data_IF_137065260884
#
_entry.id   IF_137065260884
#
_cell.length_a   1.000
_cell.length_b   1.000
_cell.length_c   1.000
_cell.angle_alpha   90.00
_cell.angle_beta   90.00
_cell.angle_gamma   90.00
#
_symmetry.space_group_name_H-M   'P 1'
#
loop_
_entity.id
_entity.type
_entity.pdbx_description
1 polymer ?
#
# COMPACT_ATOMS: atom_id res chain seq x y z
N UNK A 1 -6.19 9.37 -29.46
CA UNK A 1 -5.25 10.37 -29.92
C UNK A 1 -4.94 11.08 -28.58
N UNK A 2 -3.65 11.14 -27.81
CA UNK A 2 -3.27 11.84 -26.75
C UNK A 2 -2.72 13.25 -27.50
N UNK A 3 -2.87 13.98 -28.18
CA UNK A 3 -2.83 15.62 -28.78
C UNK A 3 -1.52 16.07 -27.70
N UNK A 4 -0.31 16.28 -28.32
CA UNK A 4 0.67 16.63 -27.37
C UNK A 4 1.13 18.26 -26.70
N UNK A 5 -0.14 18.53 -27.03
CA UNK A 5 -0.47 20.23 -26.15
C UNK A 5 -1.05 19.63 -24.89
N UNK A 6 -2.20 18.76 -25.10
CA UNK A 6 -2.12 18.13 -23.34
C UNK A 6 -1.82 18.00 -22.39
N UNK A 7 -0.17 17.15 -22.97
CA UNK A 7 0.29 15.82 -21.98
C UNK A 7 0.96 17.16 -21.29
N UNK A 8 1.55 18.02 -21.82
CA UNK A 8 2.64 19.40 -20.86
C UNK A 8 1.62 20.07 -19.76
N UNK A 9 0.19 20.06 -19.68
CA UNK A 9 -1.04 20.74 -18.38
C UNK A 9 -1.10 19.03 -17.72
N UNK A 10 -1.42 18.10 -18.01
CA UNK A 10 -1.48 17.25 -18.02
C UNK A 10 -0.22 17.18 -16.13
N UNK A 11 1.14 17.03 -16.89
CA UNK A 11 1.78 16.84 -16.10
C UNK A 11 2.03 17.92 -15.15
N UNK A 12 1.73 18.84 -15.10
CA UNK A 12 1.60 20.32 -13.97
C UNK A 12 0.86 19.94 -13.35
N UNK A 13 -0.47 19.41 -13.56
CA UNK A 13 -1.63 18.93 -12.38
C UNK A 13 -1.63 18.23 -12.05
N UNK A 14 -0.28 17.26 -12.43
CA UNK A 14 -0.20 15.85 -11.55
C UNK A 14 1.12 16.27 -10.22
N UNK A 15 1.49 16.65 -10.46
CA UNK A 15 3.09 17.50 -9.85
C UNK A 15 3.47 16.69 -9.82
N UNK A 16 4.41 15.68 -11.38
CA UNK A 16 4.85 14.77 -11.45
C UNK A 16 6.48 15.61 -11.13
N UNK A 17 7.69 15.07 -10.52
CA UNK A 17 9.04 15.06 -10.61
C UNK A 17 9.69 15.54 -11.73
N UNK A 18 10.57 16.32 -12.06
CA UNK A 18 11.28 17.02 -13.25
C UNK A 18 11.91 15.78 -13.96
N UNK A 19 12.59 14.94 -12.63
CA UNK A 19 13.21 14.02 -13.57
C UNK A 19 12.18 13.02 -14.12
N UNK A 20 11.17 12.65 -14.03
CA UNK A 20 10.04 11.83 -14.48
C UNK A 20 8.94 12.68 -15.77
N UNK A 21 9.12 14.08 -15.57
CA UNK A 21 8.70 14.76 -16.72
C UNK A 21 9.37 14.64 -17.41
N UNK A 22 10.65 15.12 -17.71
CA UNK A 22 11.84 14.61 -18.73
C UNK A 22 11.76 12.94 -19.27
N UNK A 23 11.80 12.50 -18.35
CA UNK A 23 11.98 10.94 -18.99
C UNK A 23 10.77 10.16 -19.78
N UNK A 24 9.32 11.40 -19.42
CA UNK A 24 8.38 10.71 -20.13
C UNK A 24 8.27 11.72 -21.51
N UNK A 25 9.00 12.67 -21.53
CA UNK A 25 9.07 13.62 -22.47
C UNK A 25 9.95 13.23 -23.52
N UNK A 26 10.70 12.53 -23.26
CA UNK A 26 12.08 11.99 -24.02
C UNK A 26 11.24 10.24 -24.78
N UNK A 27 10.45 9.95 -23.97
CA UNK A 27 9.35 8.54 -24.75
C UNK A 27 8.45 9.33 -25.52
N UNK A 28 7.89 9.85 -25.10
CA UNK A 28 6.88 10.49 -26.36
C UNK A 28 7.63 10.98 -27.58
N UNK A 29 8.63 11.86 -27.44
CA UNK A 29 9.18 11.97 -28.53
C UNK A 29 9.44 10.58 -28.99
N UNK A 30 10.40 9.95 -28.79
CA UNK A 30 10.72 9.00 -29.81
C UNK A 30 8.94 7.69 -30.00
N UNK A 31 8.19 7.85 -29.22
CA UNK A 31 7.14 7.47 -29.46
C UNK A 31 6.43 8.02 -30.94
N UNK A 32 6.06 9.11 -30.94
CA UNK A 32 6.19 10.26 -32.34
C UNK A 32 7.01 9.96 -33.51
N UNK A 33 8.27 9.21 -33.32
CA UNK A 33 9.25 8.67 -33.94
C UNK A 33 8.98 7.26 -35.12
N UNK A 34 7.91 6.58 -34.10
CA UNK A 34 7.88 5.01 -34.28
C UNK A 34 6.27 4.84 -34.98
N UNK A 35 6.40 4.08 -36.45
CA UNK A 35 5.22 3.42 -36.83
C UNK A 35 4.01 3.01 -35.20
N UNK A 36 3.17 3.28 -35.46
CA UNK A 36 1.95 3.31 -34.54
C UNK A 36 1.32 2.49 -34.71
N UNK A 37 1.65 1.03 -35.26
CA UNK A 37 1.36 -0.26 -34.81
C UNK A 37 2.19 -1.55 -34.60
N UNK A 38 3.53 -0.71 -34.40
CA UNK A 38 4.84 -1.35 -34.06
C UNK A 38 4.55 -1.84 -32.36
N UNK A 39 5.38 -3.36 -31.90
CA UNK A 39 5.39 -3.74 -30.84
C UNK A 39 5.94 -2.76 -29.86
N UNK A 40 6.99 -2.04 -30.39
CA UNK A 40 7.91 -0.84 -29.55
C UNK A 40 7.00 0.30 -29.07
N UNK A 41 5.97 1.05 -30.26
CA UNK A 41 5.17 1.91 -29.70
C UNK A 41 4.29 1.23 -28.90
N UNK A 42 3.62 -0.14 -28.76
CA UNK A 42 2.57 -0.56 -28.01
C UNK A 42 3.62 -0.24 -26.28
N UNK A 43 4.77 -1.19 -26.13
CA UNK A 43 5.96 -0.85 -24.84
C UNK A 43 5.57 0.95 -24.71
N UNK A 44 6.54 1.62 -25.29
CA UNK A 44 6.68 3.40 -24.93
C UNK A 44 5.23 3.97 -24.68
N UNK A 45 3.91 3.39 -25.47
CA UNK A 45 2.72 3.76 -24.84
C UNK A 45 2.62 3.40 -23.55
N UNK A 46 2.21 1.74 -23.37
CA UNK A 46 2.39 1.32 -21.93
C UNK A 46 3.21 1.94 -20.68
N UNK A 47 4.24 2.25 -21.35
CA UNK A 47 4.89 3.35 -19.94
C UNK A 47 4.08 4.79 -19.87
N UNK A 48 4.44 5.49 -20.77
CA UNK A 48 4.07 6.98 -20.36
C UNK A 48 2.13 6.60 -19.99
N UNK A 49 1.66 6.02 -20.40
CA UNK A 49 0.28 5.62 -19.75
C UNK A 49 0.48 5.51 -18.27
N UNK A 50 1.20 4.14 -17.53
CA UNK A 50 1.49 3.89 -16.39
C UNK A 50 2.01 5.30 -15.60
N UNK A 51 3.16 6.18 -15.88
CA UNK A 51 3.85 7.45 -15.96
C UNK A 51 2.69 8.45 -15.23
N UNK A 52 1.66 8.78 -16.34
CA UNK A 52 0.37 9.37 -15.90
C UNK A 52 -0.48 9.03 -14.90
N UNK A 53 -0.52 7.51 -14.71
CA UNK A 53 -1.42 6.99 -14.07
C UNK A 53 -1.24 7.16 -12.10
N UNK A 54 -0.13 7.16 -11.79
CA UNK A 54 0.81 7.28 -11.02
C UNK A 54 0.06 8.55 -9.95
N UNK A 55 -0.23 8.72 -8.55
CA UNK A 55 -0.38 9.60 -8.00
C UNK A 55 1.09 10.20 -7.51
N UNK A 56 1.45 11.08 -8.26
CA UNK A 56 2.54 12.09 -7.67
C UNK A 56 2.23 13.18 -6.77
N UNK A 57 1.47 13.88 -6.46
CA UNK A 57 0.91 14.69 -5.61
C UNK A 57 -0.65 14.87 -4.88
N UNK A 58 -1.32 14.25 -5.37
CA UNK A 58 -2.73 13.67 -4.68
C UNK A 58 -2.77 13.54 -3.92
N UNK A 59 -3.23 13.79 -2.39
CA UNK A 59 -3.34 13.27 -1.39
C UNK A 59 -4.92 13.43 -0.84
N UNK A 60 -5.56 12.49 -0.15
CA UNK A 60 -6.86 12.11 0.75
C UNK A 60 -6.11 13.05 1.78
N UNK A 61 -7.55 14.11 2.67
CA UNK A 61 -7.44 14.44 3.45
C UNK A 61 -6.89 13.95 5.21
N UNK A 62 -6.01 13.74 5.57
CA UNK A 62 -5.89 13.07 6.31
C UNK A 62 -6.65 13.49 7.61
N UNK A 63 -7.45 12.68 8.50
CA UNK A 63 -8.14 12.85 9.86
C UNK A 63 -7.02 12.68 10.87
N UNK A 64 -6.66 13.60 11.98
CA UNK A 64 -5.89 13.69 13.08
C UNK A 64 -6.16 13.66 14.44
N UNK A 65 -7.63 13.01 14.27
CA UNK A 65 -8.57 13.15 15.76
C UNK A 65 -8.47 11.76 16.36
N UNK A 66 -7.47 11.98 17.39
CA UNK A 66 -7.82 10.58 18.08
C UNK A 66 -9.05 10.25 19.07
N UNK A 67 -9.65 10.83 19.58
CA UNK A 67 -11.10 11.07 20.17
C UNK A 67 -12.09 9.87 18.98
N UNK A 68 -11.81 11.06 17.47
CA UNK A 68 -12.85 9.95 16.07
C UNK A 68 -12.01 8.60 16.20
N UNK A 69 -11.00 8.39 16.29
CA UNK A 69 -10.22 6.82 15.62
C UNK A 69 -10.49 5.88 16.87
N UNK A 70 -10.48 6.56 18.37
CA UNK A 70 -11.09 5.63 18.89
C UNK A 70 -12.20 4.92 19.10
N UNK A 71 -13.20 6.01 18.51
CA UNK A 71 -15.08 5.88 18.52
C UNK A 71 -14.98 4.67 17.68
N UNK A 72 -14.44 5.06 16.13
CA UNK A 72 -14.11 4.04 15.18
C UNK A 72 -13.83 2.65 15.72
N UNK A 73 -12.83 2.04 16.31
CA UNK A 73 -11.98 1.34 16.63
C UNK A 73 -13.15 0.39 17.57
N UNK A 74 -13.63 1.33 18.49
CA UNK A 74 -14.99 0.41 19.37
C UNK A 74 -15.84 0.58 18.78
N UNK A 75 -16.34 0.98 17.89
CA UNK A 75 -17.40 0.58 16.48
C UNK A 75 -17.36 -0.97 15.90
N UNK A 76 -16.16 -0.75 15.33
CA UNK A 76 -16.08 -1.82 14.63
C UNK A 76 -15.45 -3.25 15.36
N UNK A 77 -14.86 -3.09 16.15
CA UNK A 77 -14.64 -4.33 16.90
C UNK A 77 -14.65 -4.28 18.35
N UNK A 78 -15.83 -5.42 18.66
CA UNK A 78 -15.40 -6.02 20.11
C UNK A 78 -14.11 -6.69 20.86
N UNK A 79 -13.68 -6.06 21.91
CA UNK A 79 -13.27 -6.30 23.05
C UNK A 79 -11.50 -5.88 22.61
N UNK A 80 -10.42 -6.65 22.83
CA UNK A 80 -9.61 -6.03 22.18
C UNK A 80 -8.34 -4.60 22.40
N UNK A 81 -8.93 -4.45 24.05
CA UNK A 81 -8.83 -3.26 24.12
C UNK A 81 -7.16 -2.89 24.36
N UNK A 82 -6.16 -3.54 24.86
CA UNK A 82 -4.97 -3.47 24.75
C UNK A 82 -4.40 -3.31 23.33
N UNK A 83 -4.91 -4.06 22.41
CA UNK A 83 -4.58 -3.68 20.70
C UNK A 83 -4.57 -2.22 20.64
N UNK A 84 -6.35 -1.78 20.74
CA UNK A 84 -6.74 -0.62 20.61
C UNK A 84 -6.37 0.73 21.02
N UNK A 85 -5.66 0.58 22.50
CA UNK A 85 -4.65 1.73 22.90
C UNK A 85 -3.38 1.61 22.28
N UNK A 86 -2.67 0.14 21.89
CA UNK A 86 -1.65 0.33 21.23
C UNK A 86 -1.77 0.99 20.07
N UNK A 87 -2.72 0.84 19.04
CA UNK A 87 -3.13 1.85 17.67
C UNK A 87 -3.25 3.09 18.09
N UNK A 88 -3.76 3.30 19.15
CA UNK A 88 -4.16 4.55 19.34
C UNK A 88 -3.18 5.69 19.72
N UNK A 89 -1.76 5.09 20.35
CA UNK A 89 -0.78 5.18 21.08
C UNK A 89 0.06 5.44 19.39
N UNK A 90 0.12 4.90 18.82
CA UNK A 90 0.93 4.53 17.06
C UNK A 90 0.33 6.10 17.11
N UNK A 91 -1.11 5.87 16.68
CA UNK A 91 -1.42 7.03 15.77
C UNK A 91 -1.33 8.63 16.66
N UNK A 92 -1.02 8.56 17.70
CA UNK A 92 -1.20 9.64 18.04
C UNK A 92 0.60 10.44 18.37
N UNK A 93 1.53 9.42 18.18
CA UNK A 93 2.73 9.59 17.88
C UNK A 93 2.78 10.16 16.32
N UNK A 94 2.23 9.35 15.47
CA UNK A 94 2.36 9.84 13.86
C UNK A 94 1.34 11.12 13.77
N UNK A 95 0.34 11.38 14.37
CA UNK A 95 -0.09 12.86 14.37
C UNK A 95 0.91 13.85 15.03
N UNK A 96 2.14 13.83 15.54
CA UNK A 96 2.92 14.80 15.91
C UNK A 96 4.42 15.01 14.90
N UNK A 97 4.40 14.16 14.11
CA UNK A 97 5.26 14.45 13.49
C UNK A 97 4.97 14.78 11.48
N UNK A 98 5.86 15.27 11.01
CA UNK A 98 5.03 15.69 9.56
C UNK A 98 5.13 14.70 8.42
N UNK A 99 6.13 13.82 9.04
CA UNK A 99 6.61 12.52 8.15
C UNK A 99 6.47 11.15 8.95
N UNK A 100 6.05 9.67 7.92
CA UNK A 100 6.16 8.42 9.02
C UNK A 100 7.19 8.54 8.97
N UNK A 101 7.85 8.56 10.31
CA UNK A 101 9.28 8.57 10.65
C UNK A 101 9.64 7.01 11.65
N UNK A 102 8.10 6.54 12.19
CA UNK A 102 8.37 5.32 13.02
C UNK A 102 8.39 4.01 12.58
N UNK A 103 8.52 3.00 13.29
CA UNK A 103 8.64 1.62 12.66
C UNK A 103 6.97 1.54 12.17
N UNK A 104 6.99 0.22 11.54
CA UNK A 104 5.74 0.12 10.84
C UNK A 104 4.98 -0.84 12.08
N UNK A 105 3.70 -0.49 11.52
CA UNK A 105 2.38 -1.13 12.38
C UNK A 105 2.80 -2.75 11.83
N UNK A 106 2.73 -3.74 12.83
CA UNK A 106 2.74 -5.20 12.48
C UNK A 106 1.86 -5.67 13.56
N UNK A 107 0.65 -6.02 13.03
CA UNK A 107 -0.68 -7.26 13.75
C UNK A 107 -0.27 -8.27 13.25
N UNK A 108 0.23 -8.86 13.92
CA UNK A 108 0.37 -10.32 14.66
C UNK A 108 -1.07 -11.51 15.57
N UNK A 109 -0.83 -12.30 15.18
CA UNK A 109 -2.38 -13.48 15.56
C UNK A 109 -2.67 -14.40 14.76
N UNK A 110 -3.60 -15.46 14.97
CA UNK A 110 -4.12 -16.38 14.80
C UNK A 110 -4.65 -15.95 13.44
N UNK A 111 -5.63 -16.83 12.51
CA UNK A 111 -6.47 -16.42 11.41
C UNK A 111 -7.82 -16.15 12.02
N UNK A 112 -8.50 -15.47 11.64
CA UNK A 112 -9.54 -14.64 11.66
C UNK A 112 -10.23 -14.11 13.04
N UNK A 113 -8.78 -13.32 13.78
CA UNK A 113 -8.94 -12.32 14.70
C UNK A 113 -9.14 -11.74 14.17
N UNK A 114 -9.33 -10.77 13.15
CA UNK A 114 -9.94 -9.49 12.64
C UNK A 114 -8.65 -8.87 12.00
N UNK A 115 -7.56 -9.57 11.75
CA UNK A 115 -6.17 -8.54 11.42
C UNK A 115 -6.47 -7.56 10.48
N UNK A 116 -7.30 -7.93 9.11
CA UNK A 116 -7.40 -6.89 8.43
C UNK A 116 -8.64 -6.12 8.49
N UNK A 117 -9.35 -6.44 8.97
CA UNK A 117 -10.73 -5.42 9.63
C UNK A 117 -9.87 -4.45 10.33
N UNK A 118 -9.10 -4.44 11.61
CA UNK A 118 -8.45 -3.52 12.31
C UNK A 118 -7.48 -2.46 11.39
N UNK A 119 -7.20 -3.23 10.10
CA UNK A 119 -6.37 -2.44 9.02
C UNK A 119 -7.33 -1.43 8.35
N UNK A 120 -8.35 -1.78 8.26
CA UNK A 120 -9.78 -0.99 7.52
C UNK A 120 -10.07 0.08 8.22
N UNK A 121 -9.94 0.06 9.84
CA UNK A 121 -10.56 0.45 10.78
C UNK A 121 -9.49 1.59 10.94
N UNK A 122 -8.29 1.62 10.85
CA UNK A 122 -7.09 2.39 11.30
C UNK A 122 -7.37 3.48 9.54
N UNK A 123 -7.54 2.40 8.57
CA UNK A 123 -7.54 3.66 7.83
C UNK A 123 -8.51 4.66 7.06
N UNK A 124 -9.68 4.30 7.35
CA UNK A 124 -11.01 5.26 8.06
C UNK A 124 -10.96 6.09 9.03
N UNK A 125 -9.99 5.49 10.31
CA UNK A 125 -9.71 6.68 11.55
C UNK A 125 -8.62 7.51 11.26
N UNK A 126 -8.31 7.25 10.23
CA UNK A 126 -6.95 8.16 9.48
C UNK A 126 -7.03 9.29 8.57
N UNK A 127 -8.59 8.87 8.18
CA UNK A 127 -9.17 9.28 6.66
C UNK A 127 -8.14 9.00 5.29
N UNK A 128 -7.44 8.00 5.34
CA UNK A 128 -6.87 7.33 4.52
C UNK A 128 -7.32 6.18 3.39
N UNK A 129 -7.54 5.94 2.23
CA UNK A 129 -7.22 5.39 0.78
C UNK A 129 -6.94 4.03 1.58
N UNK A 130 -7.80 3.15 2.00
CA UNK A 130 -7.39 1.51 1.76
C UNK A 130 -6.69 0.81 0.74
N UNK A 131 -5.99 0.43 1.25
CA UNK A 131 -5.18 -0.82 0.20
C UNK A 131 -4.96 -2.16 0.77
N UNK A 132 -5.29 -3.53 0.26
CA UNK A 132 -4.42 -4.42 0.99
C UNK A 132 -3.75 -5.01 -0.68
N UNK A 133 -2.88 -5.55 0.03
CA UNK A 133 -1.54 -6.04 -0.94
C UNK A 133 -1.28 -7.70 -0.03
N UNK A 134 -1.71 -8.95 -0.72
CA UNK A 134 -1.48 -10.53 0.02
C UNK A 134 0.20 -10.28 -0.87
N UNK A 135 1.17 -10.52 0.20
CA UNK A 135 2.24 -10.93 0.11
C UNK A 135 2.48 -12.25 0.20
N UNK A 136 1.51 -13.10 0.57
CA UNK A 136 1.71 -14.87 0.57
C UNK A 136 2.17 -15.39 -0.64
N UNK A 137 3.39 -15.94 -0.53
CA UNK A 137 3.25 -16.68 -1.50
C UNK A 137 4.34 -16.03 -2.86
N UNK A 138 4.47 -14.82 -2.46
CA UNK A 138 5.43 -13.62 -3.29
C UNK A 138 6.66 -14.45 -2.90
N UNK A 139 7.49 -14.99 -4.11
CA UNK A 139 8.90 -15.22 -4.50
C UNK A 139 9.86 -14.46 -5.14
N UNK A 140 9.30 -14.16 -6.34
CA UNK A 140 10.13 -12.86 -6.80
C UNK A 140 10.46 -11.48 -6.63
N UNK A 141 11.06 -10.85 -6.38
CA UNK A 141 11.64 -9.56 -6.10
C UNK A 141 10.60 -8.60 -7.52
N UNK A 142 10.94 -8.96 -8.55
CA UNK A 142 10.06 -8.32 -9.26
C UNK A 142 8.73 -8.17 -9.00
N UNK A 143 7.90 -9.22 -8.35
CA UNK A 143 6.36 -8.73 -8.13
C UNK A 143 6.30 -6.93 -7.28
N UNK A 144 7.28 -6.74 -6.52
CA UNK A 144 7.94 -5.43 -5.36
C UNK A 144 8.33 -4.60 -6.29
N UNK A 145 9.12 -4.61 -7.35
CA UNK A 145 9.77 -3.55 -7.57
C UNK A 145 9.73 -3.27 -8.86
N UNK A 146 8.76 -4.17 -9.56
CA UNK A 146 8.59 -4.51 -11.46
C UNK A 146 9.37 -4.87 -12.10
N UNK A 147 9.24 -5.43 -12.96
CA UNK A 147 9.72 -5.70 -14.50
C UNK A 147 10.71 -4.82 -15.21
N UNK A 148 12.08 -4.81 -15.73
CA UNK A 148 12.26 -3.78 -16.84
C UNK A 148 11.54 -3.90 -17.77
N UNK A 149 11.65 -3.05 -18.90
CA UNK A 149 10.59 -2.77 -19.73
C UNK A 149 10.82 -3.08 -20.73
N UNK A 150 12.55 -3.96 -21.26
CA UNK A 150 12.55 -4.42 -22.18
C UNK A 150 12.14 -5.82 -22.89
N UNK A 151 10.85 -6.30 -21.93
CA UNK A 151 9.74 -7.37 -22.20
C UNK A 151 8.35 -6.49 -22.55
N UNK A 152 7.79 -7.19 -23.39
CA UNK A 152 6.41 -6.72 -23.88
C UNK A 152 6.22 -7.23 -22.97
N UNK A 153 4.80 -6.53 -22.24
CA UNK A 153 3.66 -6.83 -20.94
C UNK A 153 4.13 -6.60 -20.20
N UNK A 154 5.99 -6.64 -19.61
CA UNK A 154 6.35 -5.81 -18.44
C UNK A 154 5.28 -4.41 -17.83
N UNK A 155 5.78 -4.65 -16.34
CA UNK A 155 4.60 -3.51 -15.61
C UNK A 155 5.36 -3.85 -14.55
N UNK A 156 4.97 -1.82 -13.78
CA UNK A 156 5.74 -1.63 -12.60
C UNK A 156 5.16 -2.88 -11.10
N UNK A 157 6.07 -3.09 -10.57
CA UNK A 157 5.59 -3.34 -8.94
C UNK A 157 4.50 -3.70 -8.59
N UNK A 158 3.96 -4.37 -7.98
CA UNK A 158 2.43 -4.19 -7.34
C UNK A 158 2.22 -3.21 -6.09
N UNK A 159 2.98 -2.51 -6.23
CA UNK A 159 3.09 -1.42 -5.03
C UNK A 159 2.41 -0.04 -5.81
N UNK A 160 3.07 0.26 -6.86
CA UNK A 160 2.91 1.11 -7.97
C UNK A 160 1.59 1.04 -8.69
N UNK A 161 1.54 -0.31 -9.05
CA UNK A 161 -0.04 -0.80 -9.41
C UNK A 161 -1.45 -0.33 -8.76
N UNK A 162 -0.90 -0.48 -7.28
CA UNK A 162 -2.22 0.00 -6.48
C UNK A 162 -2.29 1.31 -6.08
N UNK A 163 -1.07 1.75 -5.88
CA UNK A 163 -0.81 3.64 -6.34
C UNK A 163 -1.80 4.04 -7.26
N UNK A 164 -1.41 3.14 -8.27
CA UNK A 164 -2.39 4.02 -9.56
C UNK A 164 -3.48 3.68 -9.41
N UNK A 165 -4.24 2.64 -8.97
CA UNK A 165 -5.81 2.55 -9.12
C UNK A 165 -5.91 3.32 -7.69
N UNK A 166 -5.67 3.34 -6.53
CA UNK A 166 -6.09 4.33 -5.86
C UNK A 166 -6.23 5.45 -5.91
N UNK A 167 -5.20 5.99 -6.45
CA UNK A 167 -5.57 7.82 -7.22
C UNK A 167 -4.95 8.57 -6.50
N UNK A 168 -4.33 8.28 -4.95
CA UNK A 168 -3.78 9.34 -4.27
C UNK A 168 -2.20 8.65 -3.70
N UNK A 169 -1.41 9.70 -3.23
CA UNK A 169 -0.03 9.41 -3.27
C UNK A 169 0.35 9.19 -1.48
N UNK A 170 -0.99 8.95 -0.45
CA UNK A 170 -0.76 8.96 0.83
C UNK A 170 -1.41 7.94 1.09
N UNK A 171 -2.10 6.84 0.75
CA UNK A 171 -3.07 5.95 1.12
C UNK A 171 -2.51 4.95 2.33
N UNK A 172 -3.18 3.91 3.37
CA UNK A 172 -2.51 2.89 4.15
C UNK A 172 -2.61 1.85 3.45
N UNK A 173 -1.75 1.13 2.98
CA UNK A 173 -1.11 -0.10 2.57
C UNK A 173 -0.96 -1.18 3.64
N UNK A 174 -2.14 -1.96 3.75
CA UNK A 174 -2.00 -3.23 4.44
C UNK A 174 -1.12 -4.57 3.70
N UNK A 175 -0.07 -4.39 3.83
CA UNK A 175 0.72 -5.96 3.81
C UNK A 175 0.83 -6.98 4.49
N UNK A 176 -0.23 -7.92 3.63
CA UNK A 176 -0.72 -9.16 4.70
C UNK A 176 -0.14 -10.42 3.87
N UNK A 177 0.27 -11.25 5.44
CA UNK A 177 0.75 -12.35 5.72
C UNK A 177 2.07 -12.22 5.13
N UNK A 178 2.40 -11.18 5.76
CA UNK A 178 3.93 -11.02 5.43
C UNK A 178 5.07 -12.25 6.19
N UNK A 179 4.85 -13.18 7.03
CA UNK A 179 5.01 -13.95 7.35
C UNK A 179 5.43 -15.46 6.34
N UNK A 180 4.92 -15.21 5.46
CA UNK A 180 4.64 -15.99 4.10
C UNK A 180 5.14 -15.89 3.01
N UNK A 181 6.36 -15.10 3.10
CA UNK A 181 7.18 -14.57 1.73
C UNK A 181 8.61 -15.69 1.79
N UNK A 182 8.77 -15.98 0.69
CA UNK A 182 9.56 -17.04 0.37
C UNK A 182 10.77 -15.82 -0.55
N UNK A 183 11.70 -16.55 -0.39
CA UNK A 183 12.83 -16.35 -1.21
C UNK A 183 13.45 -17.85 -2.25
N UNK A 184 13.78 -17.16 -3.40
CA UNK A 184 14.00 -18.06 -4.60
C UNK A 184 15.19 -17.80 -5.08
N UNK A 185 15.38 -18.23 -6.31
CA UNK A 185 16.62 -18.01 -7.00
C UNK A 185 16.54 -16.49 -8.20
N UNK A 186 14.85 -16.83 -7.93
CA UNK A 186 14.46 -15.22 -8.72
C UNK A 186 14.79 -13.89 -7.79
N UNK A 187 15.23 -14.01 -6.73
CA UNK A 187 15.89 -12.72 -6.11
C UNK A 187 14.79 -12.82 -4.47
N UNK A 188 15.29 -11.64 -3.65
CA UNK A 188 14.52 -11.59 -2.45
C UNK A 188 13.61 -10.34 -2.22
N UNK A 189 12.89 -11.16 -1.85
CA UNK A 189 11.22 -9.98 -2.12
C UNK A 189 11.32 -9.37 -0.66
N UNK A 190 12.29 -9.99 0.73
CA UNK A 190 12.43 -9.56 1.54
C UNK A 190 12.99 -7.94 1.56
N UNK A 191 14.38 -8.03 0.67
CA UNK A 191 15.60 -6.69 0.43
C UNK A 191 14.47 -5.63 -0.24
N UNK A 192 13.20 -5.47 -1.29
CA UNK A 192 12.65 -5.55 -2.06
C UNK A 192 12.28 -4.33 -1.12
N UNK A 193 10.93 -5.54 0.16
CA UNK A 193 10.21 -4.73 0.81
C UNK A 193 11.02 -3.75 2.39
N UNK A 194 12.66 -4.06 2.62
CA UNK A 194 12.85 -3.48 3.11
C UNK A 194 12.96 -1.68 2.78
N UNK A 195 13.25 -2.02 1.45
CA UNK A 195 13.03 -0.46 0.67
C UNK A 195 11.78 0.42 0.66
N UNK A 196 10.90 -0.54 0.83
CA UNK A 196 9.59 0.31 1.15
C UNK A 196 9.41 0.27 2.38
N UNK A 197 9.64 -0.21 3.38
CA UNK A 197 8.95 -0.37 4.47
C UNK A 197 10.34 0.78 5.32
N UNK A 198 11.05 0.81 5.14
CA UNK A 198 12.29 1.92 5.99
C UNK A 198 11.93 3.66 5.31
N UNK A 199 11.56 4.01 6.50
CA UNK A 199 11.39 5.47 6.43
C UNK A 199 12.75 6.12 6.09
N UNK A 200 14.29 6.17 6.18
CA UNK A 200 14.95 6.30 5.56
C UNK A 200 15.32 6.32 3.83
N UNK A 201 15.04 5.09 3.39
CA UNK A 201 15.18 4.81 2.07
C UNK A 201 13.37 4.62 1.29
N UNK A 202 12.59 4.66 1.71
CA UNK A 202 11.21 4.90 0.62
C UNK A 202 11.23 6.34 -0.01
N UNK A 203 11.75 7.03 0.39
CA UNK A 203 10.92 8.43 -0.12
C UNK A 203 11.78 8.25 -1.89
N UNK A 204 13.14 7.54 -1.98
CA UNK A 204 13.76 7.52 -3.17
C UNK A 204 13.60 5.86 -3.72
N UNK A 205 12.21 4.94 -3.33
CA UNK A 205 12.13 3.62 -3.82
C UNK A 205 11.94 3.80 -5.35
N UNK A 206 12.72 2.81 -5.96
CA UNK A 206 13.18 2.60 -7.29
C UNK A 206 12.51 1.08 -7.85
N UNK A 207 11.42 1.72 -8.85
CA UNK A 207 10.86 0.76 -9.61
C UNK A 207 11.69 0.24 -10.78
N UNK A 208 11.81 -0.90 -11.10
CA UNK A 208 12.63 -1.27 -12.08
C UNK A 208 11.67 -0.75 -13.76
N UNK A 209 10.56 -1.08 -13.50
CA UNK A 209 9.60 -0.44 -14.80
C UNK A 209 10.06 0.98 -14.94
N UNK A 210 9.22 1.60 -14.00
CA UNK A 210 9.59 3.12 -14.21
C UNK A 210 10.52 3.88 -14.28
N UNK A 211 11.73 3.27 -14.09
CA UNK A 211 13.35 3.71 -13.98
C UNK A 211 13.28 5.47 -13.33
N UNK A 212 12.50 6.16 -12.20
CA UNK A 212 12.84 6.91 -11.89
C UNK A 212 12.11 6.56 -10.09
N UNK A 213 12.89 7.98 -9.66
CA UNK A 213 12.17 7.32 -7.84
C UNK A 213 11.02 7.74 -7.40
N UNK A 214 10.39 7.02 -7.10
CA UNK A 214 9.03 7.69 -6.40
C UNK A 214 9.13 7.70 -4.81
N UNK A 215 8.34 8.66 -4.23
CA UNK A 215 8.75 9.04 -2.81
C UNK A 215 7.11 8.30 -1.94
N UNK A 216 7.40 7.39 -1.52
CA UNK A 216 6.68 6.45 -0.53
C UNK A 216 6.67 7.25 0.84
N UNK A 217 6.85 8.05 1.23
CA UNK A 217 7.02 9.13 2.67
C UNK A 217 5.83 9.24 2.83
N UNK A 218 4.94 9.40 2.31
CA UNK A 218 3.55 9.39 2.91
C UNK A 218 3.00 8.11 2.80
N UNK A 219 2.73 7.49 2.53
CA UNK A 219 2.30 5.95 2.68
C UNK A 219 2.03 5.49 4.02
N UNK A 220 1.25 4.77 4.64
CA UNK A 220 0.80 4.56 6.02
C UNK A 220 1.05 2.77 5.52
N UNK A 221 2.06 2.19 6.27
CA UNK A 221 2.21 0.94 5.95
C UNK A 221 1.69 0.24 7.28
N UNK A 222 1.00 -0.86 7.24
CA UNK A 222 0.51 -1.76 8.33
C UNK A 222 0.86 -3.20 7.43
N UNK A 223 1.39 -3.93 8.41
CA UNK A 223 1.44 -5.81 7.91
C UNK A 223 0.69 -6.48 8.98
N UNK A 224 0.27 -7.37 8.40
CA UNK A 224 -0.25 -8.84 9.05
C UNK A 224 0.48 -9.72 9.07
N UNK A 225 0.52 -10.71 10.08
CA UNK A 225 1.34 -11.72 10.23
C UNK A 225 0.39 -12.90 10.83
N UNK A 226 0.85 -14.34 10.60
CA UNK A 226 -0.16 -15.06 11.27
C UNK A 226 0.66 -15.52 12.98
N UNK A 227 2.17 -15.38 12.47
CA UNK A 227 3.24 -15.85 13.13
C UNK A 227 4.22 -14.59 13.06
N UNK A 228 5.39 -15.22 13.91
CA UNK A 228 6.38 -14.51 14.14
C UNK A 228 7.74 -14.61 13.28
N UNK A 229 7.41 -15.67 12.32
CA UNK A 229 8.65 -16.21 11.38
C UNK A 229 8.97 -14.89 9.97
N UNK A 230 9.25 -14.04 10.56
CA UNK A 230 9.49 -12.96 9.32
C UNK A 230 10.87 -12.46 10.02
N UNK A 231 11.35 -12.25 8.19
CA UNK A 231 12.60 -11.81 8.45
C UNK A 231 13.08 -10.54 9.23
N UNK A 232 14.32 -11.23 9.97
CA UNK A 232 15.03 -10.48 11.01
C UNK A 232 14.93 -8.72 10.93
N UNK A 233 15.77 -8.34 9.40
CA UNK A 233 15.92 -7.48 9.18
C UNK A 233 14.83 -6.84 8.49
N UNK A 234 13.36 -7.20 8.42
CA UNK A 234 11.84 -6.56 8.54
C UNK A 234 11.46 -6.45 10.22
N UNK A 235 11.27 -7.89 11.14
CA UNK A 235 11.55 -7.41 11.76
C UNK A 235 11.56 -6.44 12.89
N UNK A 236 13.04 -5.93 12.94
CA UNK A 236 13.30 -4.77 13.31
C UNK A 236 12.73 -3.30 12.76
N UNK A 237 12.11 -3.29 11.97
CA UNK A 237 12.08 -1.86 11.50
C UNK A 237 9.96 -2.22 11.94
N UNK A 238 9.65 -3.33 12.41
CA UNK A 238 7.87 -3.12 13.01
C UNK A 238 8.27 -3.20 14.32
N UNK A 239 6.89 -2.14 14.71
CA UNK A 239 6.17 -2.49 15.98
C UNK A 239 5.23 -3.75 15.98
N UNK A 240 5.32 -4.10 16.59
CA UNK A 240 4.67 -5.58 17.00
C UNK A 240 3.34 -5.68 17.95
N UNK A 241 2.10 -5.68 17.26
CA UNK A 241 0.79 -5.81 18.29
C UNK A 241 0.16 -7.18 18.09
N UNK A 242 0.12 -7.89 19.29
CA UNK A 242 -0.24 -9.29 19.17
C UNK A 242 -1.61 -9.45 19.73
N UNK A 243 -2.56 -9.97 18.61
CA UNK A 243 -3.78 -10.00 18.58
C UNK A 243 -4.12 -11.56 19.22
N UNK A 244 -4.46 -11.63 20.64
CA UNK A 244 -5.01 -12.82 21.25
C UNK A 244 -5.71 -13.63 20.10
N UNK A 245 -6.64 -15.26 20.03
CA UNK A 245 -7.55 -15.60 20.05
C UNK A 245 -8.32 -15.13 20.64
N UNK A 246 -10.22 -15.54 20.00
CA UNK A 246 -11.20 -14.84 20.93
C UNK A 246 -11.59 -16.21 21.64
N UNK A 247 -12.27 -16.00 23.22
CA UNK A 247 -13.06 -17.27 23.51
C UNK A 247 -14.42 -17.52 22.90
N UNK A 248 -14.89 -18.07 23.47
CA UNK A 248 -16.14 -19.10 22.89
C UNK A 248 -17.44 -17.52 23.06
N UNK A 249 -17.54 -17.44 24.38
CA UNK A 249 -18.05 -15.63 24.44
C UNK A 249 -18.08 -14.79 23.41
N UNK A 250 -16.62 -14.36 23.68
CA UNK A 250 -16.54 -13.41 22.49
C UNK A 250 -16.87 -13.65 21.17
N UNK A 251 -16.27 -14.90 20.69
CA UNK A 251 -16.79 -15.30 19.09
C UNK A 251 -18.26 -15.07 18.98
N UNK A 252 -19.16 -15.53 20.38
CA UNK A 252 -20.60 -15.39 20.36
C UNK A 252 -21.17 -13.99 20.01
N UNK A 253 -20.98 -13.12 20.79
CA UNK A 253 -20.43 -11.79 20.97
C UNK A 253 -20.72 -11.07 19.40
N UNK A 254 -19.16 -11.43 18.85
CA UNK A 254 -18.74 -11.29 18.01
C UNK A 254 -19.53 -11.27 16.64
N UNK A 255 -20.35 -12.44 16.57
CA UNK A 255 -21.23 -13.31 15.52
C UNK A 255 -22.34 -12.46 15.83
N UNK A 256 -23.03 -12.02 16.82
CA UNK A 256 -24.31 -11.79 16.76
C UNK A 256 -24.62 -10.15 16.53
N UNK A 257 -23.11 -9.05 17.10
CA UNK A 257 -23.57 -8.09 16.90
C UNK A 257 -22.58 -7.35 15.45
N UNK A 258 -21.83 -8.24 14.33
CA UNK A 258 -20.87 -8.12 13.54
C UNK A 258 -21.29 -8.76 12.47
N UNK A 259 -20.94 -9.99 12.97
CA UNK A 259 -21.68 -11.06 11.64
C UNK A 259 -22.90 -11.09 10.74
N UNK A 260 -24.06 -11.52 11.97
CA UNK A 260 -25.07 -11.51 11.79
C UNK A 260 -25.63 -10.34 10.87
N UNK A 261 -25.77 -9.15 11.82
CA UNK A 261 -26.16 -8.05 10.95
C UNK A 261 -25.27 -7.89 9.17
N UNK A 262 -24.12 -8.26 9.48
CA UNK A 262 -23.73 -7.49 7.86
C UNK A 262 -23.81 -9.09 7.18
N UNK A 263 -24.10 -10.17 7.31
CA UNK A 263 -24.41 -11.06 6.59
C UNK A 263 -26.36 -10.87 6.45
N UNK A 264 -26.74 -9.79 6.92
CA UNK A 264 -28.73 -9.52 6.84
C UNK A 264 -28.39 -8.75 5.69
N UNK A 265 -27.49 -7.68 5.73
CA UNK A 265 -27.56 -6.52 4.71
C UNK A 265 -26.77 -7.15 3.50
N UNK A 266 -26.10 -7.79 3.35
CA UNK A 266 -25.47 -8.44 2.42
C UNK A 266 -26.04 -9.34 1.21
N UNK A 267 -27.00 -10.11 2.77
CA UNK A 267 -28.56 -10.58 1.25
C UNK A 267 -29.32 -10.10 1.36
N UNK A 268 -29.35 -9.11 1.58
CA UNK A 268 -30.89 -8.22 1.76
C UNK A 268 -31.69 -8.21 2.46
N UNK A 269 -31.59 -9.04 3.76
CA UNK A 269 -32.90 -9.70 4.61
C UNK A 269 -32.65 -8.25 5.63
N UNK A 270 -33.27 -7.35 5.99
CA UNK A 270 -33.81 -6.55 7.06
C UNK A 270 -34.10 -7.71 8.22
#
# INVERSE_FOLDING_TARGET
>A
VIESRGLGDVYKRQGMPEEAVEKVNTELNKFKLMPPMSAEASVVRGYIDWMISIPWKKKSKIQKSITKASEILENDHHGLEEVKERILEFLSVQKRVSKIKGPVLCLVGPPGVGKTSLGESIARATGREFIRVALGGVRDEAEIRGHRRTYIGSMPGKILQKMSKVGVKNPLFLLDEIDKIGADYRGDPSSALLEVLDPEQNHTFNDHYLEVDYDLSDVMFVCTANSLNIPGPLLDRMEIIRLPGYTEDEKLSIAKNYLVPKQLENNGLK
#
